data_IF_150394268175
#
_entry.id   IF_150394268175
#
_cell.length_a   1.000
_cell.length_b   1.000
_cell.length_c   1.000
_cell.angle_alpha   90.00
_cell.angle_beta   90.00
_cell.angle_gamma   90.00
#
_symmetry.space_group_name_H-M   'P 1'
#
loop_
_entity.id
_entity.type
_entity.pdbx_description
1 polymer ?
#
# COMPACT_ATOMS: atom_id res chain seq x y z
N UNK A 1 1.64 -26.16 23.32
CA UNK A 1 2.48 -25.29 22.34
C UNK A 1 0.92 -24.48 22.02
N UNK A 2 1.75 -22.89 22.16
CA UNK A 2 1.08 -21.46 22.29
C UNK A 2 -0.07 -21.33 20.60
N UNK A 3 -1.15 -21.73 20.82
CA UNK A 3 -1.93 -21.23 19.65
C UNK A 3 -2.15 -19.95 19.19
N UNK A 4 -1.97 -19.42 18.29
CA UNK A 4 -2.05 -18.00 17.54
C UNK A 4 -3.15 -18.51 16.77
N UNK A 5 -4.00 -17.23 16.86
CA UNK A 5 -5.65 -16.68 16.37
C UNK A 5 -5.14 -15.07 15.91
N UNK A 6 -6.21 -14.93 14.90
CA UNK A 6 -6.48 -13.41 14.72
C UNK A 6 -6.65 -12.59 15.58
N UNK A 7 -7.27 -12.84 16.91
CA UNK A 7 -7.25 -12.15 17.93
C UNK A 7 -6.00 -11.78 18.41
N UNK A 8 -4.83 -12.37 17.88
CA UNK A 8 -3.53 -12.25 18.52
C UNK A 8 -2.78 -11.04 17.28
N UNK A 9 -3.50 -10.55 16.36
CA UNK A 9 -2.97 -9.37 15.59
C UNK A 9 -3.81 -8.26 16.10
N UNK A 10 -3.22 -7.07 15.49
CA UNK A 10 -4.49 -5.69 15.43
C UNK A 10 -5.67 -5.90 14.78
N UNK A 11 -6.15 -6.97 14.19
CA UNK A 11 -7.09 -6.87 12.80
C UNK A 11 -8.24 -6.17 13.42
N UNK A 12 -9.19 -5.28 12.97
CA UNK A 12 -10.31 -4.51 13.48
C UNK A 12 -10.83 -4.86 12.34
N UNK A 13 -12.37 -4.86 11.73
CA UNK A 13 -13.36 -5.28 11.14
C UNK A 13 -13.76 -3.44 11.02
N UNK A 14 -12.59 -2.89 9.91
CA UNK A 14 -12.61 -1.21 9.35
C UNK A 14 -13.29 -1.19 8.11
N UNK A 15 -14.43 -0.78 8.26
CA UNK A 15 -14.70 0.10 6.41
C UNK A 15 -13.81 1.62 6.17
N UNK A 16 -13.33 1.75 5.03
CA UNK A 16 -12.95 2.96 4.58
C UNK A 16 -14.08 3.96 4.22
N UNK A 17 -13.87 4.96 4.11
CA UNK A 17 -14.85 6.39 3.55
C UNK A 17 -15.39 5.87 2.63
N UNK A 18 -16.61 5.94 2.18
CA UNK A 18 -17.07 6.38 0.92
C UNK A 18 -16.22 7.48 0.24
N UNK A 19 -16.10 7.10 -1.00
CA UNK A 19 -14.93 8.00 -2.10
C UNK A 19 -15.95 8.47 -3.37
N UNK A 20 -15.58 9.59 -3.61
CA UNK A 20 -16.05 9.69 -5.41
C UNK A 20 -14.33 9.60 -5.76
N UNK A 21 -15.17 9.20 -7.21
CA UNK A 21 -13.41 8.78 -8.26
C UNK A 21 -12.59 9.37 -8.09
N UNK A 22 -13.02 11.14 -8.71
CA UNK A 22 -11.76 12.21 -8.86
C UNK A 22 -11.26 12.80 -7.71
N UNK A 23 -12.23 12.94 -7.12
CA UNK A 23 -11.91 13.11 -5.31
C UNK A 23 -10.90 12.36 -4.44
N UNK A 24 -10.83 10.88 -4.51
CA UNK A 24 -9.98 9.87 -4.16
C UNK A 24 -8.51 10.15 -5.06
N UNK A 25 -9.21 10.13 -6.34
CA UNK A 25 -7.87 10.47 -7.37
C UNK A 25 -6.95 11.49 -7.08
N UNK A 26 -7.12 12.76 -6.56
CA UNK A 26 -7.07 13.90 -6.09
C UNK A 26 -6.26 13.72 -4.57
N UNK A 27 -7.07 13.39 -3.96
CA UNK A 27 -6.59 12.80 -2.54
C UNK A 27 -5.01 11.79 -2.48
N UNK A 28 -5.18 10.89 -3.32
CA UNK A 28 -4.15 9.74 -3.56
C UNK A 28 -2.50 10.69 -4.27
N UNK A 29 -2.98 11.76 -5.04
CA UNK A 29 -1.81 12.66 -5.87
C UNK A 29 -1.19 13.83 -4.41
N UNK A 30 -2.03 14.18 -3.72
CA UNK A 30 -1.65 15.27 -2.46
C UNK A 30 -0.80 14.05 -1.62
N UNK A 31 -0.55 12.72 -1.07
CA UNK A 31 0.59 12.35 -0.48
C UNK A 31 1.67 12.64 -0.73
N UNK A 32 1.81 12.94 -2.32
CA UNK A 32 3.01 13.54 -2.32
C UNK A 32 3.51 15.38 -2.77
N UNK A 33 2.53 15.93 -2.39
CA UNK A 33 2.25 17.02 -2.71
C UNK A 33 3.24 18.37 -2.57
N UNK A 34 4.38 17.72 -2.33
CA UNK A 34 5.69 18.95 -2.65
C UNK A 34 6.62 18.58 -3.53
N UNK A 35 6.02 17.15 -4.09
CA UNK A 35 7.05 16.74 -5.54
C UNK A 35 6.23 16.95 -6.92
N UNK A 36 6.72 17.41 -7.51
CA UNK A 36 6.16 17.52 -8.97
C UNK A 36 6.27 15.73 -9.59
N UNK A 37 5.08 15.64 -10.07
CA UNK A 37 4.73 14.22 -10.42
C UNK A 37 4.40 14.32 -12.33
N UNK A 38 5.28 13.58 -13.09
CA UNK A 38 5.87 13.52 -14.45
C UNK A 38 5.16 12.22 -15.27
N UNK A 39 4.78 12.01 -16.30
CA UNK A 39 4.71 10.85 -17.02
C UNK A 39 5.96 10.60 -17.43
N UNK A 40 6.57 9.95 -17.63
CA UNK A 40 7.86 9.57 -18.56
C UNK A 40 7.68 8.42 -19.52
N UNK A 41 8.19 8.24 -20.68
CA UNK A 41 8.45 7.11 -21.48
C UNK A 41 9.01 5.65 -21.14
N UNK A 42 8.70 4.46 -21.25
CA UNK A 42 9.32 3.43 -20.84
C UNK A 42 10.79 3.13 -21.09
N UNK A 43 11.31 3.48 -22.03
CA UNK A 43 12.72 3.85 -22.46
C UNK A 43 13.93 4.54 -21.22
N UNK A 44 13.26 5.97 -20.91
CA UNK A 44 13.65 6.48 -20.27
C UNK A 44 14.14 6.11 -18.68
N UNK A 45 12.51 5.68 -18.51
CA UNK A 45 12.38 4.39 -17.46
C UNK A 45 12.97 3.29 -17.24
N UNK A 46 13.92 3.10 -18.05
CA UNK A 46 14.56 1.40 -18.04
C UNK A 46 13.82 0.44 -17.81
N UNK A 47 12.57 0.51 -18.20
CA UNK A 47 11.44 -0.57 -17.72
C UNK A 47 10.78 -0.66 -16.30
N UNK A 48 11.16 0.41 -15.03
CA UNK A 48 10.63 0.78 -13.85
C UNK A 48 9.49 1.41 -13.81
N UNK A 49 8.16 1.13 -13.27
CA UNK A 49 6.81 1.72 -13.15
C UNK A 49 6.97 2.71 -12.59
N UNK A 50 7.88 3.18 -11.38
CA UNK A 50 7.90 4.67 -10.78
C UNK A 50 8.97 4.71 -10.50
N UNK A 51 9.78 5.58 -10.58
CA UNK A 51 10.71 6.30 -9.84
C UNK A 51 10.56 7.71 -9.25
N UNK A 52 11.49 7.74 -8.14
CA UNK A 52 11.39 8.86 -6.83
C UNK A 52 12.75 9.82 -7.06
N UNK A 53 12.92 11.11 -7.11
CA UNK A 53 13.71 11.24 -7.20
C UNK A 53 13.53 12.17 -5.48
N UNK A 54 14.23 11.98 -4.76
CA UNK A 54 14.06 12.81 -3.46
C UNK A 54 14.77 14.55 -3.15
N UNK A 55 15.91 14.39 -4.31
CA UNK A 55 16.36 15.61 -3.98
C UNK A 55 15.78 16.44 -4.88
N UNK A 56 15.55 16.73 -6.38
CA UNK A 56 14.73 17.55 -6.90
C UNK A 56 13.06 17.92 -6.84
N UNK A 57 12.62 16.97 -6.02
CA UNK A 57 11.55 16.40 -5.33
C UNK A 57 10.29 15.97 -7.04
N UNK A 58 10.70 15.00 -7.69
CA UNK A 58 9.68 14.62 -8.50
C UNK A 58 9.23 13.02 -8.37
N UNK A 59 8.30 12.85 -9.12
CA UNK A 59 8.34 11.41 -9.40
C UNK A 59 7.90 11.22 -10.88
N UNK A 60 8.17 10.16 -11.24
CA UNK A 60 8.47 9.73 -12.46
C UNK A 60 7.60 8.43 -12.71
N UNK A 61 6.41 8.51 -13.15
CA UNK A 61 5.12 7.55 -13.43
C UNK A 61 5.78 7.29 -15.06
N UNK A 62 5.62 6.10 -15.09
CA UNK A 62 5.43 5.70 -16.44
C UNK A 62 4.65 5.49 -17.21
N UNK A 63 4.65 5.76 -18.94
CA UNK A 63 3.22 6.10 -19.39
C UNK A 63 2.68 4.58 -19.82
N UNK A 64 3.34 3.40 -19.66
CA UNK A 64 3.40 2.62 -19.83
C UNK A 64 1.87 1.69 -18.83
N UNK A 65 2.41 2.08 -17.50
CA UNK A 65 1.61 1.83 -16.27
C UNK A 65 0.43 3.37 -15.81
N UNK A 66 -0.15 3.98 -17.26
CA UNK A 66 -0.67 5.44 -16.51
C UNK A 66 -1.77 4.65 -15.94
N UNK A 67 -2.70 4.05 -15.89
CA UNK A 67 -3.46 3.55 -16.00
C UNK A 67 -3.67 2.76 -14.10
N UNK A 68 -2.13 2.46 -13.64
CA UNK A 68 -1.63 1.90 -12.53
C UNK A 68 -1.60 3.37 -11.21
N UNK A 69 -1.21 4.67 -11.94
CA UNK A 69 -0.72 5.75 -11.36
C UNK A 69 -1.61 5.83 -9.85
N UNK A 70 -2.20 5.63 -9.55
CA UNK A 70 -3.14 5.82 -8.29
C UNK A 70 -2.76 4.60 -7.40
N UNK A 71 -2.32 3.99 -8.06
CA UNK A 71 -1.92 2.24 -7.16
C UNK A 71 -0.47 2.75 -6.59
N UNK A 72 0.61 3.16 -7.75
CA UNK A 72 2.21 3.01 -8.18
C UNK A 72 1.96 4.09 -6.66
N UNK A 73 1.84 5.23 -6.51
CA UNK A 73 1.67 6.26 -5.59
C UNK A 73 1.29 5.82 -4.28
N UNK A 74 0.33 5.16 -4.40
CA UNK A 74 -0.25 4.80 -2.80
C UNK A 74 1.03 3.73 -2.03
N UNK A 75 1.33 2.98 -3.77
CA UNK A 75 2.53 1.49 -3.00
C UNK A 75 3.65 2.58 -2.27
N UNK A 76 4.27 3.63 -3.24
CA UNK A 76 5.20 4.16 -2.62
C UNK A 76 4.83 4.86 -1.51
N UNK A 77 3.98 5.31 -0.94
CA UNK A 77 3.80 6.35 0.35
C UNK A 77 3.18 4.87 1.59
N UNK A 78 2.84 3.44 1.06
CA UNK A 78 2.89 2.73 1.80
C UNK A 78 4.38 2.12 2.20
N UNK A 79 5.49 2.20 1.28
CA UNK A 79 6.59 2.26 1.84
C UNK A 79 7.50 3.27 3.00
N UNK A 80 6.85 4.40 2.70
CA UNK A 80 7.33 5.56 3.79
C UNK A 80 6.52 5.14 4.76
N UNK A 81 5.25 4.51 4.69
CA UNK A 81 4.62 4.30 6.50
C UNK A 81 5.03 3.10 7.00
N UNK A 82 5.99 2.66 6.29
CA UNK A 82 6.19 1.32 6.57
C UNK A 82 7.69 1.09 6.93
N UNK A 83 8.78 2.68 6.77
CA UNK A 83 9.89 3.22 7.24
C UNK A 83 10.63 2.02 6.24
N UNK A 84 10.36 1.92 5.16
CA UNK A 84 11.43 0.79 4.25
C UNK A 84 12.03 1.35 3.35
N UNK A 85 13.30 1.00 3.62
CA UNK A 85 14.67 1.87 2.48
C UNK A 85 14.92 1.25 1.64
N UNK A 86 15.91 1.09 0.90
CA UNK A 86 16.28 0.70 -0.49
C UNK A 86 16.38 -0.75 -0.39
N UNK A 87 17.33 -1.14 0.16
CA UNK A 87 17.37 -2.25 0.63
C UNK A 87 15.82 -3.40 0.83
N UNK A 88 15.47 -2.58 1.41
CA UNK A 88 14.00 -3.52 2.68
C UNK A 88 13.01 -3.71 0.77
N UNK A 89 12.90 -2.67 -0.04
CA UNK A 89 12.65 -2.91 -1.65
C UNK A 89 12.69 -3.64 -1.84
N UNK A 90 14.12 -4.38 -1.74
CA UNK A 90 14.48 -5.65 -2.91
C UNK A 90 13.84 -6.99 -1.94
N UNK A 91 13.76 -7.27 -0.65
CA UNK A 91 13.23 -7.94 0.07
C UNK A 91 11.90 -8.28 -0.36
N UNK A 92 11.48 -9.90 -0.78
CA UNK A 92 10.14 -10.17 -1.20
C UNK A 92 9.41 -10.40 -0.45
N UNK A 93 9.45 -10.34 0.92
CA UNK A 93 8.50 -10.38 1.88
C UNK A 93 8.40 -9.13 2.33
N UNK A 94 8.78 -7.94 2.37
CA UNK A 94 8.69 -6.58 2.79
C UNK A 94 7.93 -5.83 1.92
N UNK A 95 7.98 -6.39 0.26
CA UNK A 95 7.23 -5.66 -0.69
C UNK A 95 5.95 -6.43 -0.90
N UNK A 96 5.52 -7.90 -0.48
CA UNK A 96 4.73 -8.42 -0.30
C UNK A 96 3.81 -7.68 1.12
N UNK A 97 4.32 -7.34 2.28
CA UNK A 97 3.61 -6.96 3.20
C UNK A 97 3.02 -5.44 2.34
N UNK A 98 3.93 -4.45 1.82
CA UNK A 98 3.03 -3.15 1.46
C UNK A 98 1.92 -3.63 0.48
N UNK A 99 1.99 -4.28 -0.21
CA UNK A 99 1.25 -4.79 -1.82
C UNK A 99 0.06 -5.34 -0.80
N UNK A 100 -0.08 -6.08 0.11
CA UNK A 100 -1.24 -6.56 0.72
C UNK A 100 -1.76 -5.79 1.60
N UNK A 101 -0.98 -4.73 2.35
CA UNK A 101 -1.34 -3.48 3.03
C UNK A 101 -2.20 -2.49 1.99
N UNK A 102 -1.93 -2.54 0.72
CA UNK A 102 -2.60 -1.75 -0.36
C UNK A 102 -3.99 -2.52 -0.65
N UNK A 103 -3.83 -4.26 -0.77
CA UNK A 103 -4.76 -5.03 -1.37
C UNK A 103 -5.63 -4.91 -0.20
N UNK A 104 -5.63 -4.61 0.90
CA UNK A 104 -6.50 -3.93 2.35
C UNK A 104 -6.99 -3.27 2.20
N UNK A 105 -6.65 -1.54 1.88
CA UNK A 105 -6.91 -0.79 2.18
C UNK A 105 -7.71 -0.51 0.67
N UNK A 106 -7.55 -1.02 -0.36
CA UNK A 106 -7.99 -0.94 -1.73
C UNK A 106 -9.47 -1.48 -1.58
N UNK A 107 -9.79 -2.53 -0.67
CA UNK A 107 -11.22 -3.90 -0.62
C UNK A 107 -11.49 -3.39 0.31
N UNK A 108 -11.32 -2.10 1.34
CA UNK A 108 -12.06 -1.24 1.97
C UNK A 108 -12.53 -0.17 1.36
N UNK A 109 -12.48 0.60 0.82
CA UNK A 109 -12.88 1.53 -0.08
C UNK A 109 -14.12 1.23 -1.11
N UNK A 110 -15.36 1.82 -0.05
CA UNK A 110 -16.37 1.53 -0.87
C UNK A 110 -16.25 2.95 -2.04
N UNK A 111 -16.58 2.83 -3.35
CA UNK A 111 -16.80 3.30 -4.21
C UNK A 111 -18.12 3.32 -4.87
N UNK A 112 -19.05 4.03 -5.28
CA UNK A 112 -19.79 4.49 -6.12
C UNK A 112 -19.77 3.59 -7.58
N UNK A 113 -18.80 3.41 -8.65
CA UNK A 113 -18.23 2.70 -9.34
C UNK A 113 -17.54 1.51 -9.05
N UNK A 114 -17.96 0.33 -9.56
CA UNK A 114 -16.99 -0.96 -9.29
C UNK A 114 -15.51 -0.64 -10.03
N UNK A 115 -15.25 0.13 -10.75
CA UNK A 115 -13.98 0.08 -11.84
C UNK A 115 -12.77 0.02 -11.10
N UNK A 116 -12.71 0.34 -9.84
CA UNK A 116 -11.67 0.59 -9.60
C UNK A 116 -11.23 -0.94 -8.80
N UNK A 117 -12.10 -1.75 -8.52
CA UNK A 117 -11.81 -2.88 -8.35
C UNK A 117 -11.21 -3.81 -8.97
N UNK A 118 -11.03 -3.51 -10.38
CA UNK A 118 -10.26 -4.42 -11.51
C UNK A 118 -8.73 -3.99 -11.89
N UNK A 119 -8.39 -2.75 -11.16
CA UNK A 119 -7.12 -2.63 -11.62
C UNK A 119 -5.86 -2.64 -11.11
N UNK A 120 -5.86 -3.43 -10.27
CA UNK A 120 -4.46 -3.43 -8.71
C UNK A 120 -3.95 -4.70 -8.91
N UNK A 121 -2.46 -4.83 -8.92
CA UNK A 121 -1.86 -6.03 -8.97
C UNK A 121 -2.23 -6.81 -8.24
N UNK A 122 -2.36 -8.26 -8.40
CA UNK A 122 -3.11 -9.26 -7.32
C UNK A 122 -1.32 -9.70 -7.45
N UNK A 123 -0.93 -10.15 -6.12
CA UNK A 123 0.70 -10.33 -5.92
C UNK A 123 0.35 -11.93 -5.69
N UNK A 124 1.18 -12.87 -7.30
CA UNK A 124 0.87 -14.30 -6.99
C UNK A 124 2.52 -14.77 -7.25
N UNK A 125 3.26 -14.01 -6.84
CA UNK A 125 4.61 -14.06 -6.65
C UNK A 125 5.07 -15.59 -6.51
N UNK A 126 4.92 -17.06 -7.05
CA UNK A 126 5.37 -18.40 -6.22
C UNK A 126 7.03 -18.13 -5.31
N UNK A 127 7.78 -17.11 -5.55
CA UNK A 127 8.65 -17.43 -4.55
C UNK A 127 8.17 -16.98 -3.61
N UNK A 128 7.41 -15.60 -3.51
CA UNK A 128 7.02 -15.39 -2.38
C UNK A 128 5.97 -16.58 -1.56
N UNK A 129 5.07 -17.21 -2.16
CA UNK A 129 4.21 -18.45 -1.54
C UNK A 129 5.22 -19.59 -0.76
N UNK A 130 6.26 -19.61 -1.51
CA UNK A 130 7.00 -20.15 -1.12
C UNK A 130 7.96 -20.23 0.02
N UNK A 131 8.64 -19.11 0.63
CA UNK A 131 8.93 -18.52 1.56
C UNK A 131 7.71 -18.35 2.93
N UNK A 132 5.86 -17.84 2.55
CA UNK A 132 5.67 -17.72 3.67
C UNK A 132 5.33 -19.12 4.01
N UNK A 133 5.16 -20.22 2.90
CA UNK A 133 5.09 -21.79 3.08
C UNK A 133 6.29 -22.25 4.58
N UNK A 134 7.52 -21.73 4.59
CA UNK A 134 8.29 -22.08 5.15
C UNK A 134 8.69 -21.17 6.53
N UNK A 135 7.36 -20.25 6.59
CA UNK A 135 7.73 -19.86 7.97
C UNK A 135 6.59 -20.32 8.68
N UNK A 136 6.97 -19.62 10.49
CA UNK A 136 6.42 -20.42 11.28
C UNK A 136 5.25 -19.75 11.30
N UNK A 137 4.42 -20.50 12.42
CA UNK A 137 2.77 -19.63 12.91
C UNK A 137 3.27 -18.13 13.16
N UNK A 138 4.29 -17.95 14.11
CA UNK A 138 4.39 -16.62 15.14
C UNK A 138 5.01 -15.94 14.24
N UNK A 139 5.84 -16.31 13.00
CA UNK A 139 6.37 -15.04 12.00
C UNK A 139 5.19 -15.28 11.16
N UNK A 140 4.07 -16.02 10.57
CA UNK A 140 3.35 -15.50 10.07
C UNK A 140 2.26 -14.62 10.18
N UNK A 141 2.00 -14.69 11.82
CA UNK A 141 1.50 -13.17 12.60
C UNK A 141 2.15 -12.30 12.77
N UNK A 142 3.47 -12.48 12.97
CA UNK A 142 3.63 -11.16 12.88
C UNK A 142 3.58 -10.59 11.29
N UNK A 143 3.90 -11.21 10.38
CA UNK A 143 3.87 -10.99 9.12
C UNK A 143 2.72 -10.12 8.54
N UNK A 144 1.52 -10.75 9.46
CA UNK A 144 0.02 -9.97 8.96
C UNK A 144 -0.02 -8.84 9.80
N UNK A 145 0.58 -9.10 11.39
CA UNK A 145 0.17 -7.52 12.00
C UNK A 145 0.89 -6.56 11.65
N UNK A 146 2.12 -6.82 10.85
CA UNK A 146 2.99 -5.93 9.95
C UNK A 146 1.93 -5.35 8.38
N UNK A 147 1.34 -6.07 7.95
CA UNK A 147 0.45 -5.97 6.85
C UNK A 147 -0.59 -5.11 7.51
N UNK A 148 -1.10 -5.67 8.79
CA UNK A 148 -2.31 -5.01 8.93
C UNK A 148 -2.22 -3.41 10.00
N UNK A 149 -0.95 -3.08 10.20
CA UNK A 149 -0.21 -1.83 10.87
C UNK A 149 -0.06 -0.99 9.65
N UNK A 150 0.22 -1.50 8.61
CA UNK A 150 0.55 -0.19 7.14
C UNK A 150 -0.98 -0.05 6.73
N UNK A 151 -1.66 -1.10 6.18
CA UNK A 151 -3.36 -1.29 6.03
C UNK A 151 -4.49 -0.34 6.79
N UNK A 152 -4.02 0.32 8.04
CA UNK A 152 -4.56 0.73 8.95
C UNK A 152 -3.97 2.25 8.53
N UNK A 153 -2.95 2.28 8.51
CA UNK A 153 -2.16 3.78 8.57
C UNK A 153 -2.69 4.50 7.31
N UNK A 154 -3.13 3.74 6.13
CA UNK A 154 -3.50 4.27 4.86
C UNK A 154 -4.87 4.48 5.03
N UNK A 155 -5.29 3.53 5.52
CA UNK A 155 -6.81 4.32 5.79
C UNK A 155 -7.33 5.25 6.86
N UNK A 156 -6.27 5.35 8.42
CA UNK A 156 -6.55 6.23 8.78
C UNK A 156 -6.23 8.19 8.21
N UNK A 157 -5.19 7.87 6.76
CA UNK A 157 -4.62 8.72 6.10
C UNK A 157 -6.42 9.28 4.77
N UNK A 158 -7.23 8.44 4.87
CA UNK A 158 -8.38 8.18 4.03
C UNK A 158 -9.79 8.31 4.81
N UNK A 159 -9.48 8.53 5.71
CA UNK A 159 -10.71 8.77 6.80
C UNK A 159 -10.74 10.27 7.19
N UNK A 160 -12.47 10.60 7.50
CA UNK A 160 -13.01 11.60 7.77
C UNK A 160 -11.97 11.97 9.40
N UNK A 161 -11.52 13.10 9.82
CA UNK A 161 -11.71 13.56 11.61
C UNK A 161 -12.52 13.46 12.08
N UNK A 162 -13.67 12.33 12.03
CA UNK A 162 -14.60 12.02 12.70
C UNK A 162 -14.69 10.29 12.74
N UNK A 163 -14.05 10.01 11.98
CA UNK A 163 -13.70 8.53 11.84
C UNK A 163 -12.80 8.16 11.61
N UNK A 164 -11.55 9.13 12.22
CA UNK A 164 -10.34 8.96 13.06
C UNK A 164 -10.08 8.04 14.51
N UNK A 165 -9.70 6.89 14.57
CA UNK A 165 -9.89 5.91 15.62
C UNK A 165 -8.66 7.16 16.85
N UNK A 166 -9.71 7.40 17.80
CA UNK A 166 -9.27 7.70 19.23
C UNK A 166 -8.62 6.34 19.70
N UNK A 167 -7.37 6.96 20.18
CA UNK A 167 -6.62 5.85 20.91
C UNK A 167 -5.98 4.68 20.45
N UNK A 168 -4.76 4.01 20.56
CA UNK A 168 -4.00 2.89 21.41
C UNK A 168 -3.50 2.22 20.01
N UNK A 169 -3.28 2.58 18.49
CA UNK A 169 -2.60 2.17 17.60
C UNK A 169 -1.16 2.15 17.41
N UNK A 170 -0.85 4.03 18.22
CA UNK A 170 0.61 4.22 18.09
C UNK A 170 1.44 4.01 19.18
N UNK A 171 1.05 2.79 20.20
CA UNK A 171 1.59 3.00 21.78
C UNK A 171 2.77 1.99 21.65
#
# INVERSE_FOLDING_TARGET
MKVYDISQTNYKDYKAKKWEENSFKEAVFTLFKDYSIKWIDDIEMQGAKLAIDNLNKYIFINNKYKNWDNYLILHEYAHQLANHNSNDRKDILKEYQVIKACEMFINTLEFENEFYKQAYPRYENIQVLTVIKSLSNKDKYKLLDEILTIGYKLIDKFSSNDDILNDEIYA
#
